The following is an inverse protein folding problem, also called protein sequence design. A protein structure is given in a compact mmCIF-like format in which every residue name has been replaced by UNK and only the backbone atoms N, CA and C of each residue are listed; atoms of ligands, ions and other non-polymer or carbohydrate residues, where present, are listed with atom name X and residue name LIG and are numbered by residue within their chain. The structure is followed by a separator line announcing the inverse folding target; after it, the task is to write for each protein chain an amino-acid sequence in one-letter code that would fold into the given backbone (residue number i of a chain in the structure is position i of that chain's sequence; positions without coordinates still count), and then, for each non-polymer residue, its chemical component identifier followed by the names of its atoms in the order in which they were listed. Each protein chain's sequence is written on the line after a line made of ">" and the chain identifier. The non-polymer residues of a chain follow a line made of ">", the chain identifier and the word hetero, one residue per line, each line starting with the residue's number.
data_IF_387637664133
#
_entry.id   IF_387637664133
#
_cell.length_a   1.000
_cell.length_b   1.000
_cell.length_c   1.000
_cell.angle_alpha   90.00
_cell.angle_beta   90.00
_cell.angle_gamma   90.00
#
_symmetry.space_group_name_H-M   'P 1'
#
loop_
_entity.id
_entity.type
_entity.pdbx_description
1 polymer ?
#
# COMPACT_ATOMS: atom_id res chain seq x y z
N UNK A 1 27.56 -15.67 -50.40
CA UNK A 1 26.67 -16.54 -50.36
C UNK A 1 26.02 -16.36 -48.77
N UNK A 2 24.88 -16.63 -48.44
CA UNK A 2 24.53 -17.03 -46.67
C UNK A 2 23.34 -15.74 -46.41
N UNK A 3 22.70 -14.91 -46.49
CA UNK A 3 22.30 -13.76 -46.04
C UNK A 3 20.92 -14.06 -46.63
N UNK A 4 20.27 -14.71 -47.64
CA UNK A 4 18.92 -14.66 -48.36
C UNK A 4 18.70 -16.04 -47.48
N UNK A 5 18.91 -17.00 -47.05
CA UNK A 5 18.80 -18.56 -46.42
C UNK A 5 18.30 -17.66 -44.65
N UNK A 6 18.37 -17.12 -44.24
CA UNK A 6 17.84 -16.39 -42.79
C UNK A 6 16.47 -16.11 -42.98
N UNK A 7 16.67 -15.24 -43.90
CA UNK A 7 14.90 -14.32 -44.15
C UNK A 7 14.44 -15.36 -45.32
N UNK A 8 14.46 -16.71 -45.37
CA UNK A 8 13.17 -17.93 -45.82
C UNK A 8 13.18 -18.68 -44.89
N UNK A 9 13.50 -19.21 -43.22
CA UNK A 9 13.31 -19.45 -42.31
C UNK A 9 12.32 -18.27 -41.63
N UNK A 10 12.49 -17.03 -42.36
CA UNK A 10 11.69 -16.14 -41.11
C UNK A 10 10.14 -16.34 -41.37
N UNK A 11 9.41 -17.28 -41.86
CA UNK A 11 8.11 -17.69 -42.32
C UNK A 11 7.65 -17.99 -40.98
N UNK A 12 8.18 -18.03 -39.79
CA UNK A 12 7.54 -18.23 -38.18
C UNK A 12 8.42 -17.27 -36.96
N UNK A 13 9.41 -17.51 -37.30
CA UNK A 13 10.40 -17.06 -36.38
C UNK A 13 9.98 -15.18 -35.82
N UNK A 14 9.95 -14.40 -36.71
CA UNK A 14 8.83 -12.99 -36.97
C UNK A 14 7.63 -13.15 -36.19
N UNK A 15 7.24 -13.99 -36.35
CA UNK A 15 5.28 -13.94 -35.48
C UNK A 15 5.94 -14.11 -34.13
N UNK A 16 6.82 -16.08 -33.91
CA UNK A 16 6.72 -15.85 -32.36
C UNK A 16 7.94 -15.08 -31.83
N UNK A 17 8.83 -14.47 -32.38
CA UNK A 17 9.21 -13.22 -31.64
C UNK A 17 8.31 -12.04 -31.26
N UNK A 18 7.68 -11.08 -32.17
CA UNK A 18 6.55 -10.27 -31.65
C UNK A 18 5.63 -10.98 -30.86
N UNK A 19 5.29 -11.95 -30.93
CA UNK A 19 4.50 -12.77 -29.73
C UNK A 19 4.76 -12.60 -28.44
N UNK A 20 6.42 -13.26 -28.33
CA UNK A 20 7.18 -13.41 -27.28
C UNK A 20 6.95 -12.10 -26.92
N UNK A 21 7.50 -10.81 -27.56
CA UNK A 21 7.90 -9.19 -27.13
C UNK A 21 6.30 -9.05 -26.70
N UNK A 22 5.05 -9.40 -27.12
CA UNK A 22 3.98 -8.56 -27.19
C UNK A 22 3.66 -9.42 -25.83
N UNK A 23 3.75 -10.63 -25.48
CA UNK A 23 3.28 -11.62 -24.12
C UNK A 23 4.34 -10.70 -22.96
N UNK A 24 5.74 -10.84 -23.19
CA UNK A 24 6.65 -10.40 -22.47
C UNK A 24 6.14 -9.27 -21.96
N UNK A 25 6.00 -8.12 -22.42
CA UNK A 25 5.41 -6.30 -22.56
C UNK A 25 4.47 -6.53 -21.33
N UNK A 26 3.06 -7.42 -21.96
CA UNK A 26 1.77 -7.61 -21.35
C UNK A 26 2.36 -7.89 -19.77
N UNK A 27 2.90 -8.94 -19.99
CA UNK A 27 3.02 -9.70 -18.59
C UNK A 27 3.58 -8.51 -17.68
N UNK A 28 4.61 -7.66 -17.88
CA UNK A 28 5.49 -7.03 -17.10
C UNK A 28 4.67 -5.99 -16.74
N UNK A 29 4.00 -5.47 -18.02
CA UNK A 29 2.73 -4.30 -17.44
C UNK A 29 1.51 -5.07 -16.35
N UNK A 30 1.36 -6.34 -16.59
CA UNK A 30 0.84 -6.46 -15.40
C UNK A 30 1.01 -6.75 -13.96
N UNK A 31 2.38 -7.10 -14.08
CA UNK A 31 3.11 -6.89 -12.91
C UNK A 31 3.49 -5.86 -12.23
N UNK A 32 3.52 -4.49 -12.84
CA UNK A 32 4.22 -3.24 -12.02
C UNK A 32 2.92 -2.94 -11.61
N UNK A 33 1.70 -2.90 -12.35
CA UNK A 33 0.17 -2.77 -12.53
C UNK A 33 -0.45 -3.26 -10.89
N UNK A 34 -0.02 -4.48 -10.57
CA UNK A 34 -0.33 -5.40 -9.63
C UNK A 34 0.38 -4.56 -8.40
N UNK A 35 2.01 -4.52 -8.71
CA UNK A 35 2.80 -3.78 -7.56
C UNK A 35 2.32 -2.09 -7.71
N UNK A 36 2.10 -2.00 -8.18
CA UNK A 36 1.63 0.01 -7.81
C UNK A 36 0.28 0.01 -7.13
N UNK A 37 -0.75 -1.47 -7.37
CA UNK A 37 -2.18 -1.51 -6.44
C UNK A 37 -1.86 -1.95 -4.99
N UNK A 38 -0.92 -2.65 -4.81
CA UNK A 38 -0.09 -3.17 -3.30
C UNK A 38 0.47 -1.98 -2.80
N UNK A 39 1.41 -1.14 -3.59
CA UNK A 39 2.05 -0.12 -2.70
C UNK A 39 0.97 1.40 -2.65
N UNK A 40 -0.23 1.46 -3.43
CA UNK A 40 -1.53 2.47 -2.96
C UNK A 40 -2.13 1.77 -2.21
N UNK A 41 -2.65 0.30 -1.48
CA UNK A 41 -3.19 0.30 -0.55
C UNK A 41 -2.29 0.16 0.94
N UNK A 42 -0.60 0.15 0.54
CA UNK A 42 0.10 0.36 1.73
C UNK A 42 0.39 1.69 1.91
N UNK A 43 0.01 2.42 1.45
CA UNK A 43 0.45 4.30 1.51
C UNK A 43 -0.66 4.77 2.06
N UNK A 44 -2.03 4.27 1.66
CA UNK A 44 -3.52 4.79 2.59
C UNK A 44 -3.54 4.18 3.76
N UNK A 45 -3.28 3.13 3.78
CA UNK A 45 -3.32 2.40 4.91
C UNK A 45 -2.12 3.37 5.81
N UNK A 46 -0.91 3.24 5.83
CA UNK A 46 -0.20 4.42 6.45
C UNK A 46 -0.45 5.60 6.75
N UNK A 47 -0.93 6.37 5.44
CA UNK A 47 -1.76 7.96 5.74
C UNK A 47 -2.55 7.67 6.57
N UNK A 48 -3.70 6.47 6.95
CA UNK A 48 -4.80 6.69 7.88
C UNK A 48 -4.01 6.26 9.05
N UNK A 49 -3.07 5.29 9.45
CA UNK A 49 -2.35 5.04 10.75
C UNK A 49 -1.57 6.63 11.93
N UNK A 50 -1.20 7.24 10.43
CA UNK A 50 -0.91 8.65 10.82
C UNK A 50 -1.87 9.63 10.93
N UNK A 51 -2.87 9.44 10.35
CA UNK A 51 -4.11 10.40 10.96
C UNK A 51 -4.98 10.04 11.69
N UNK A 52 -4.77 8.87 12.27
CA UNK A 52 -5.63 8.53 13.60
C UNK A 52 -4.38 8.70 15.12
N UNK A 53 -3.27 8.61 14.82
CA UNK A 53 -2.16 9.00 15.92
C UNK A 53 -2.27 10.47 16.08
N UNK A 54 -2.35 11.27 15.26
CA UNK A 54 -2.00 12.82 15.51
C UNK A 54 -3.25 13.10 15.85
N UNK A 55 -4.53 12.44 15.43
CA UNK A 55 -5.64 12.98 15.93
C UNK A 55 -5.90 12.38 17.48
N UNK A 56 -5.59 11.46 18.00
CA UNK A 56 -5.46 10.21 19.16
C UNK A 56 -5.16 11.40 20.13
N UNK A 57 -3.19 11.40 19.36
CA UNK A 57 -2.23 12.85 20.06
C UNK A 57 -3.26 14.27 20.74
N UNK A 58 -3.93 15.01 19.23
CA UNK A 58 -4.42 16.11 19.81
C UNK A 58 -5.94 15.77 20.87
N UNK A 59 -6.27 14.38 21.11
CA UNK A 59 -7.12 14.37 22.34
C UNK A 59 -6.49 14.22 23.79
N UNK A 60 -5.17 13.34 23.66
CA UNK A 60 -4.01 13.39 24.84
C UNK A 60 -3.99 14.58 25.44
N UNK A 61 -3.69 15.88 24.17
CA UNK A 61 -2.99 16.63 25.05
C UNK A 61 -3.56 17.81 25.42
N UNK A 62 -5.09 17.54 25.21
CA UNK A 62 -6.16 18.39 25.27
C UNK A 62 -7.09 19.54 24.75
N UNK A 63 -6.35 19.07 23.05
CA UNK A 63 -6.62 20.22 21.84
C UNK A 63 -8.06 20.16 21.70
N UNK A 64 -8.65 18.77 21.63
CA UNK A 64 -9.73 18.35 21.20
C UNK A 64 -10.53 17.60 22.44
N UNK A 65 -11.27 17.68 22.52
CA UNK A 65 -12.05 16.72 23.64
C UNK A 65 -12.47 15.30 23.05
N UNK A 66 -12.46 14.24 24.40
CA UNK A 66 -12.97 12.85 23.68
C UNK A 66 -11.94 12.32 24.57
N UNK A 67 -12.26 10.58 23.68
CA UNK A 67 -10.94 9.65 24.08
C UNK A 67 -10.01 9.30 23.12
N UNK A 68 -8.74 9.34 23.25
CA UNK A 68 -7.49 9.28 22.19
C UNK A 68 -8.37 8.00 21.65
N UNK A 69 -8.69 6.59 21.77
CA UNK A 69 -8.64 5.81 20.89
C UNK A 69 -10.01 5.43 20.38
N UNK A 70 -11.29 6.30 21.23
CA UNK A 70 -12.18 6.21 20.23
C UNK A 70 -11.85 7.23 18.86
N UNK A 71 -10.98 8.33 19.13
CA UNK A 71 -11.01 9.18 18.00
C UNK A 71 -10.53 8.49 16.55
N UNK A 72 -9.51 7.58 17.11
CA UNK A 72 -8.13 7.10 16.28
C UNK A 72 -9.55 6.00 15.56
N UNK A 73 -10.63 5.49 16.05
CA UNK A 73 -11.26 4.19 15.92
C UNK A 73 -11.91 5.00 14.79
N UNK A 74 -12.44 6.49 15.06
CA UNK A 74 -13.84 6.85 13.98
C UNK A 74 -12.80 7.42 12.64
N UNK A 75 -11.76 7.63 12.91
CA UNK A 75 -10.66 7.35 11.63
C UNK A 75 -9.87 7.03 10.81
N UNK A 76 -10.04 5.68 11.57
CA UNK A 76 -9.76 4.62 10.67
C UNK A 76 -11.15 3.97 10.20
N UNK A 77 -11.80 4.27 10.25
CA UNK A 77 -12.96 3.78 10.07
C UNK A 77 -13.97 4.71 8.76
N UNK A 78 -13.44 6.44 8.85
CA UNK A 78 -13.26 7.12 8.19
C UNK A 78 -12.41 6.80 6.78
N UNK A 79 -11.10 6.10 7.09
CA UNK A 79 -10.40 5.64 6.06
C UNK A 79 -10.69 4.43 5.18
N UNK A 80 -11.33 3.41 5.84
CA UNK A 80 -12.47 2.28 5.95
C UNK A 80 -11.34 0.89 5.30
N UNK A 81 -10.33 1.64 6.90
CA UNK A 81 -8.88 0.44 7.61
C UNK A 81 -9.92 0.08 8.75
N UNK A 82 -9.48 -1.06 9.24
CA UNK A 82 -9.87 -1.34 10.82
C UNK A 82 -8.77 -0.90 11.68
N UNK A 83 -9.35 -0.76 13.00
CA UNK A 83 -8.29 -0.14 14.47
C UNK A 83 -7.82 -1.79 14.69
N UNK A 84 -6.78 -1.94 14.61
CA UNK A 84 -5.93 -3.19 15.09
C UNK A 84 -5.67 -2.48 16.47
N UNK A 85 -5.21 -2.18 17.11
CA UNK A 85 -4.59 -1.72 17.84
C UNK A 85 -4.60 0.19 18.43
N UNK A 86 -4.80 0.29 19.48
CA UNK A 86 -4.61 1.82 20.33
C UNK A 86 -4.01 1.58 21.26
N UNK A 87 -2.69 2.10 21.82
CA UNK A 87 -1.99 2.08 22.74
C UNK A 87 -1.45 3.83 22.98
N UNK A 88 -1.81 4.07 24.48
CA UNK A 88 -1.72 5.58 25.26
C UNK A 88 -0.58 5.27 26.27
N UNK A 89 0.82 5.55 26.13
CA UNK A 89 1.93 5.61 27.08
C UNK A 89 2.59 7.15 27.34
N UNK A 90 1.82 7.22 28.35
CA UNK A 90 2.83 9.13 28.35
C UNK A 90 1.75 9.89 28.11
N UNK A 91 2.82 10.22 27.04
CA UNK A 91 2.22 11.46 25.87
C UNK A 91 2.11 11.45 24.50
N UNK A 92 2.82 9.69 24.57
CA UNK A 92 2.65 9.32 22.94
C UNK A 92 1.16 8.39 22.86
N UNK A 93 0.95 7.94 21.75
CA UNK A 93 -0.01 7.27 21.06
C UNK A 93 0.82 6.56 20.09
N UNK A 94 0.26 5.08 20.33
CA UNK A 94 0.91 4.33 19.29
C UNK A 94 -0.67 3.69 18.34
N UNK A 95 -0.87 3.87 16.93
CA UNK A 95 -1.78 3.33 16.54
C UNK A 95 -1.42 2.58 15.50
N UNK A 96 -2.18 1.42 15.43
CA UNK A 96 -2.70 0.75 14.39
C UNK A 96 -3.27 -0.34 13.52
N UNK A 97 -3.40 -0.19 12.50
CA UNK A 97 -4.24 -0.39 11.54
C UNK A 97 -4.63 -1.45 10.55
N UNK A 98 -5.23 -2.27 10.22
CA UNK A 98 -5.22 -3.71 9.18
C UNK A 98 -6.05 -3.31 8.45
N UNK A 99 -5.74 -3.86 7.00
CA UNK A 99 -6.22 -3.69 5.69
C UNK A 99 -6.05 -4.57 5.38
N UNK A 100 -6.27 -4.75 3.85
CA UNK A 100 -6.02 -6.19 2.98
C UNK A 100 -5.49 -5.61 1.55
N UNK A 101 -4.62 -6.14 0.95
CA UNK A 101 -4.78 -6.14 -0.27
C UNK A 101 -4.14 -7.50 -1.08
N UNK A 102 -5.49 -7.78 -2.12
CA UNK A 102 -5.19 -9.07 -2.99
C UNK A 102 -5.44 -10.09 -1.98
N UNK A 103 -6.19 -10.26 -0.79
CA UNK A 103 -6.58 -11.11 0.07
C UNK A 103 -5.62 -11.28 0.95
N UNK A 104 -4.23 -10.44 1.07
CA UNK A 104 -3.19 -10.92 2.26
C UNK A 104 -3.21 -9.49 2.81
N UNK A 105 -3.18 -9.68 4.15
CA UNK A 105 -3.26 -9.00 5.24
C UNK A 105 -2.17 -7.74 5.80
N UNK A 106 -2.59 -6.63 5.61
CA UNK A 106 -1.69 -5.78 5.87
C UNK A 106 -1.64 -4.78 7.38
N UNK A 107 -0.85 -4.82 8.14
CA UNK A 107 -0.72 -4.37 9.50
C UNK A 107 0.22 -2.72 8.76
N UNK A 108 -0.31 -1.49 9.03
CA UNK A 108 0.49 -0.62 9.54
C UNK A 108 0.60 -0.30 10.62
N UNK A 109 1.67 0.54 11.21
CA UNK A 109 1.48 1.43 12.64
C UNK A 109 1.98 2.96 12.92
N UNK A 110 1.49 3.98 13.37
CA UNK A 110 1.92 5.21 13.27
C UNK A 110 2.42 5.69 14.47
N UNK A 111 2.87 6.45 15.32
CA UNK A 111 3.29 6.67 16.45
C UNK A 111 3.46 8.32 16.67
N UNK A 112 2.49 9.09 17.47
CA UNK A 112 2.58 10.34 17.57
C UNK A 112 2.67 10.91 18.59
N UNK A 113 4.12 11.45 19.52
CA UNK A 113 4.67 11.93 21.01
C UNK A 113 5.57 12.38 20.72
N UNK A 114 5.74 13.03 21.71
CA UNK A 114 7.20 14.17 21.49
C UNK A 114 8.29 13.33 21.26
N UNK A 115 10.03 13.78 21.06
CA UNK A 115 10.87 13.26 21.00
C UNK A 115 11.28 13.17 22.17
N UNK A 116 12.76 11.82 22.18
CA UNK A 116 13.30 10.76 23.16
C UNK A 116 13.83 11.89 23.84
#
# INVERSE_FOLDING_TARGET
>A
MSARGALRDDRGAGGVLALAVVGATLALVLALLAAAGALAVRSRAAAAADAAALAAADVLLGAIPGSPCALAAQLAAAHQVALAACEVDGMEVIVAVRTQAFGVPIEQRARAGPPP
#
